data_IF_468896052421
#
_entry.id   IF_468896052421
#
_cell.length_a   1.000
_cell.length_b   1.000
_cell.length_c   1.000
_cell.angle_alpha   90.00
_cell.angle_beta   90.00
_cell.angle_gamma   90.00
#
_symmetry.space_group_name_H-M   'P 1'
#
loop_
_entity.id
_entity.type
_entity.pdbx_description
1 polymer ?
#
# COMPACT_ATOMS: atom_id res chain seq x y z
N UNK A 1 19.34 19.65 18.24
CA UNK A 1 19.31 18.58 17.42
C UNK A 1 18.45 18.38 16.45
N UNK A 2 17.98 19.04 15.48
CA UNK A 2 17.47 18.09 14.29
C UNK A 2 17.01 17.21 13.32
N UNK A 3 15.99 16.75 13.48
CA UNK A 3 15.94 15.25 12.98
C UNK A 3 15.37 15.21 11.68
N UNK A 4 15.17 14.75 10.54
CA UNK A 4 14.98 14.85 9.26
C UNK A 4 14.12 13.89 9.17
N UNK A 5 13.08 13.68 9.35
CA UNK A 5 12.21 12.16 8.56
C UNK A 5 11.43 12.54 7.63
N UNK A 6 12.04 11.83 6.38
CA UNK A 6 11.60 11.31 5.18
C UNK A 6 10.76 10.39 5.09
N UNK A 7 9.23 10.72 4.91
CA UNK A 7 8.02 9.55 4.76
C UNK A 7 8.11 9.54 3.05
N UNK A 8 8.23 7.95 2.96
CA UNK A 8 7.95 8.02 1.27
C UNK A 8 7.24 6.95 1.11
N UNK A 9 6.26 7.36 -0.10
CA UNK A 9 5.62 6.42 -0.65
C UNK A 9 5.91 6.11 -2.21
N UNK A 10 4.60 5.61 -2.70
CA UNK A 10 5.19 5.00 -3.86
C UNK A 10 4.80 5.72 -5.12
N UNK A 11 3.68 6.86 -4.93
CA UNK A 11 4.24 7.98 -6.05
C UNK A 11 2.77 8.28 -6.84
N UNK A 12 2.73 8.79 -7.81
CA UNK A 12 1.40 8.84 -8.67
C UNK A 12 1.86 9.72 -9.73
N UNK A 13 0.91 9.47 -11.13
CA UNK A 13 1.42 10.79 -11.98
C UNK A 13 1.30 12.25 -11.34
N UNK A 14 1.27 13.28 -12.28
CA UNK A 14 0.94 14.43 -11.76
C UNK A 14 -0.39 15.00 -12.23
N UNK A 15 -0.56 13.96 -13.06
CA UNK A 15 -2.02 14.50 -13.85
C UNK A 15 -2.61 12.81 -14.59
N UNK A 16 -3.85 13.03 -14.79
CA UNK A 16 -4.47 11.40 -15.23
C UNK A 16 -4.24 11.56 -17.14
N UNK A 17 -3.34 12.27 -17.63
CA UNK A 17 -3.25 12.17 -18.87
C UNK A 17 -1.93 12.02 -19.28
N UNK A 18 -2.32 10.95 -20.50
CA UNK A 18 -1.30 10.24 -21.35
C UNK A 18 0.55 10.81 -21.03
N UNK A 19 0.25 12.16 -21.58
CA UNK A 19 1.61 12.77 -21.06
C UNK A 19 1.96 12.64 -19.98
N UNK A 20 1.51 12.19 -18.25
CA UNK A 20 2.02 12.46 -17.35
C UNK A 20 2.01 11.03 -16.31
N UNK A 21 1.76 10.23 -17.46
CA UNK A 21 1.62 8.59 -16.78
C UNK A 21 2.86 7.87 -17.65
N UNK A 22 3.25 8.90 -18.54
CA UNK A 22 4.06 8.06 -19.39
C UNK A 22 5.41 8.16 -19.09
N UNK A 23 6.12 8.98 -18.42
CA UNK A 23 7.10 9.31 -17.81
C UNK A 23 7.06 8.92 -16.30
N UNK A 24 5.93 8.08 -15.57
CA UNK A 24 6.12 8.01 -13.95
C UNK A 24 5.66 6.39 -14.19
N UNK A 25 4.77 6.03 -15.20
CA UNK A 25 5.03 4.35 -15.82
C UNK A 25 6.64 3.96 -15.94
N UNK A 26 7.51 4.87 -17.08
CA UNK A 26 8.92 4.34 -17.31
C UNK A 26 9.55 4.27 -16.28
N UNK A 27 9.67 5.63 -14.90
CA UNK A 27 10.45 5.63 -13.87
C UNK A 27 10.07 4.22 -12.91
N UNK A 28 8.64 3.75 -13.11
CA UNK A 28 8.19 2.44 -12.24
C UNK A 28 8.72 1.42 -12.77
N UNK A 29 8.61 1.28 -13.50
CA UNK A 29 9.05 -0.62 -14.13
C UNK A 29 10.30 -0.41 -14.96
N UNK A 30 10.80 0.69 -14.77
CA UNK A 30 12.38 0.81 -14.88
C UNK A 30 13.12 0.50 -13.67
N UNK A 31 12.21 0.62 -12.82
CA UNK A 31 12.83 0.17 -10.92
C UNK A 31 13.66 -1.84 -11.25
N UNK A 32 15.05 -2.36 -11.18
CA UNK A 32 15.02 -2.98 -11.45
C UNK A 32 14.20 -4.22 -10.10
N UNK A 33 13.98 -3.35 -9.22
CA UNK A 33 13.20 -4.26 -7.94
C UNK A 33 11.77 -4.74 -8.39
N UNK A 34 11.35 -3.83 -9.43
CA UNK A 34 9.46 -4.15 -10.09
C UNK A 34 9.62 -5.06 -11.20
N UNK A 35 10.70 -4.53 -12.04
CA UNK A 35 11.43 -5.21 -13.70
C UNK A 35 13.26 -6.14 -12.83
N UNK A 36 13.14 -7.07 -12.99
CA UNK A 36 14.49 -7.73 -12.51
C UNK A 36 15.58 -7.70 -13.94
N UNK A 37 14.53 -7.60 -14.91
CA UNK A 37 15.54 -7.71 -16.18
C UNK A 37 16.93 -7.17 -16.44
N UNK A 38 18.02 -7.55 -16.91
CA UNK A 38 18.85 -6.67 -17.25
C UNK A 38 18.89 -5.18 -17.84
N UNK A 39 19.41 -4.47 -17.93
CA UNK A 39 19.19 -2.75 -18.15
C UNK A 39 18.64 -2.78 -19.76
N UNK A 40 19.19 -3.40 -20.66
CA UNK A 40 18.70 -3.26 -21.89
C UNK A 40 17.81 -3.86 -22.44
N UNK A 41 17.60 -4.89 -21.63
CA UNK A 41 16.13 -5.54 -22.09
C UNK A 41 15.05 -5.32 -21.38
N UNK A 42 15.17 -4.63 -20.24
CA UNK A 42 14.26 -3.65 -19.36
C UNK A 42 14.30 -2.31 -20.40
N UNK A 43 14.43 -1.55 -20.37
CA UNK A 43 14.36 -0.45 -21.40
C UNK A 43 13.47 -0.69 -22.69
N UNK A 44 13.88 -2.19 -23.53
CA UNK A 44 12.96 -2.46 -24.63
C UNK A 44 11.74 -2.86 -23.98
N UNK A 45 11.51 -3.77 -23.13
CA UNK A 45 10.17 -4.17 -22.68
C UNK A 45 9.40 -2.56 -22.28
N UNK A 46 10.22 -1.73 -21.15
CA UNK A 46 9.13 -0.80 -20.65
C UNK A 46 8.93 -0.04 -21.85
N UNK A 47 9.84 0.43 -23.07
CA UNK A 47 9.20 1.16 -23.74
C UNK A 47 8.03 0.69 -24.94
N UNK A 48 8.15 -0.56 -24.78
CA UNK A 48 6.70 -1.60 -25.51
C UNK A 48 5.46 -1.28 -24.39
N UNK A 49 5.81 -1.64 -23.48
CA UNK A 49 4.50 -0.88 -22.75
C UNK A 49 3.75 0.07 -22.60
N UNK A 50 5.14 0.93 -22.30
CA UNK A 50 4.06 2.13 -22.10
C UNK A 50 4.02 2.85 -23.40
N UNK A 51 4.42 2.82 -24.38
CA UNK A 51 3.85 2.75 -25.63
C UNK A 51 2.19 2.07 -26.28
N UNK A 52 1.90 0.93 -25.37
CA UNK A 52 0.51 0.15 -26.07
C UNK A 52 -0.56 0.60 -24.54
N UNK A 53 0.21 0.13 -23.47
CA UNK A 53 -0.97 0.68 -22.33
C UNK A 53 -1.61 1.69 -21.62
N UNK A 54 -1.22 3.37 -22.18
CA UNK A 54 -2.29 4.18 -21.28
C UNK A 54 -3.10 4.70 -21.00
N UNK A 55 -4.07 3.72 -22.44
CA UNK A 55 -5.42 4.76 -22.41
C UNK A 55 -6.21 3.53 -21.18
N UNK A 56 -5.85 2.63 -21.09
CA UNK A 56 -6.97 1.70 -19.96
C UNK A 56 -6.03 2.17 -18.55
N UNK A 57 -4.80 2.34 -18.59
CA UNK A 57 -4.05 2.77 -17.43
C UNK A 57 -4.68 4.71 -16.81
N UNK A 58 -4.85 5.49 -17.76
CA UNK A 58 -5.38 6.81 -17.73
C UNK A 58 -6.95 6.40 -17.88
N UNK A 59 -7.66 5.80 -17.99
CA UNK A 59 -8.88 5.61 -17.54
C UNK A 59 -8.92 5.41 -15.87
N UNK A 60 -8.22 4.28 -15.31
CA UNK A 60 -8.37 4.50 -13.90
C UNK A 60 -7.66 5.22 -13.41
N UNK A 61 -6.83 5.92 -13.65
CA UNK A 61 -6.43 7.46 -12.87
C UNK A 61 -7.10 8.44 -13.22
N UNK A 62 -8.04 8.81 -14.32
CA UNK A 62 -9.34 9.54 -13.81
C UNK A 62 -10.10 8.95 -13.11
N UNK A 63 -10.85 7.98 -12.66
CA UNK A 63 -11.71 7.25 -12.23
C UNK A 63 -11.56 7.88 -11.01
N UNK A 64 -9.64 7.71 -10.57
CA UNK A 64 -9.40 7.71 -8.89
C UNK A 64 -9.06 9.09 -9.13
N UNK A 65 -8.85 10.25 -9.60
CA UNK A 65 -8.58 11.96 -9.36
C UNK A 65 -10.41 12.16 -9.37
N UNK A 66 -9.65 13.38 -8.22
CA UNK A 66 -10.65 13.90 -8.04
C UNK A 66 -10.08 15.68 -8.48
N UNK A 67 -11.20 16.45 -8.14
CA UNK A 67 -11.09 18.32 -8.43
C UNK A 67 -9.22 18.56 -7.63
N UNK A 68 -9.19 18.10 -6.46
CA UNK A 68 -8.40 18.04 -6.10
C UNK A 68 -6.83 18.17 -5.75
N UNK A 69 -6.98 17.21 -7.43
CA UNK A 69 -5.63 16.04 -7.61
C UNK A 69 -5.86 15.23 -7.37
N UNK A 70 -4.46 14.40 -7.47
CA UNK A 70 -4.00 12.61 -6.92
C UNK A 70 -5.07 12.52 -5.07
N UNK A 71 -6.13 11.59 -4.85
CA UNK A 71 -6.37 11.46 -3.38
C UNK A 71 -4.70 10.61 -2.88
N UNK A 72 -4.44 10.42 -3.51
CA UNK A 72 -2.59 9.39 -2.63
C UNK A 72 -2.00 10.75 -2.61
N UNK A 73 -1.39 11.56 -3.55
CA UNK A 73 -0.47 12.62 -3.10
C UNK A 73 -1.07 13.54 -1.59
N UNK A 74 -2.24 13.59 -1.70
CA UNK A 74 -3.07 15.02 -0.84
C UNK A 74 -2.88 13.76 0.74
N UNK A 75 -3.26 12.73 0.58
CA UNK A 75 -3.32 11.78 1.86
C UNK A 75 -2.10 11.85 2.04
N UNK A 76 -0.71 11.27 1.43
CA UNK A 76 0.75 11.46 2.06
C UNK A 76 0.72 12.53 2.82
N UNK A 77 0.56 13.85 1.61
CA UNK A 77 1.20 15.50 2.60
C UNK A 77 -0.10 15.60 3.80
N UNK A 78 -1.04 15.42 3.81
CA UNK A 78 -1.08 15.02 4.98
C UNK A 78 -0.95 14.95 6.14
N UNK A 79 -0.26 12.84 5.88
CA UNK A 79 0.38 11.68 7.16
C UNK A 79 1.29 12.92 7.04
N UNK A 80 2.17 13.43 6.41
CA UNK A 80 3.35 14.01 6.71
C UNK A 80 3.54 15.38 7.26
N UNK A 81 2.38 16.05 6.95
CA UNK A 81 2.45 17.25 8.12
C UNK A 81 1.40 16.86 9.63
N UNK A 82 0.70 15.57 9.84
CA UNK A 82 0.01 15.16 11.42
C UNK A 82 1.82 14.53 12.09
N UNK A 83 2.02 13.73 10.98
CA UNK A 83 3.39 13.36 11.60
C UNK A 83 4.33 14.31 12.18
N UNK A 84 4.45 15.61 11.34
CA UNK A 84 5.20 16.68 11.55
C UNK A 84 4.76 17.09 13.32
N UNK A 85 3.68 17.96 13.19
CA UNK A 85 2.82 17.75 15.03
C UNK A 85 2.71 17.10 15.70
N UNK A 86 3.07 15.62 15.28
CA UNK A 86 2.76 14.37 16.46
C UNK A 86 4.34 14.57 17.23
N UNK A 87 5.29 14.64 16.26
CA UNK A 87 6.38 14.57 16.85
C UNK A 87 7.09 15.33 17.28
N UNK A 88 6.77 16.67 17.08
CA UNK A 88 7.13 17.99 17.97
C UNK A 88 6.20 18.11 19.16
N UNK A 89 5.04 17.89 18.99
CA UNK A 89 4.61 18.20 20.07
C UNK A 89 4.93 17.19 21.90
N UNK A 90 5.63 16.54 21.78
CA UNK A 90 6.20 16.02 22.67
C UNK A 90 7.60 16.84 23.56
N UNK A 91 7.86 17.44 24.42
CA UNK A 91 8.93 18.70 24.79
C UNK A 91 10.10 17.69 24.89
N UNK A 92 10.55 16.97 24.09
CA UNK A 92 12.27 16.01 24.14
C UNK A 92 12.84 17.36 23.12
N UNK A 93 13.96 17.60 23.89
CA UNK A 93 15.27 18.74 23.53
C UNK A 93 15.20 18.13 21.66
N UNK A 94 14.55 17.58 20.73
CA UNK A 94 14.67 17.42 19.76
C UNK A 94 13.86 18.05 18.89
N UNK A 95 14.07 18.48 17.33
CA UNK A 95 12.99 18.98 16.80
C UNK A 95 12.71 18.06 15.71
N UNK A 96 12.25 17.94 14.99
CA UNK A 96 11.86 16.89 13.68
C UNK A 96 11.59 17.77 12.32
N UNK A 97 12.02 17.20 11.63
CA UNK A 97 11.70 18.07 10.03
C UNK A 97 11.00 16.48 9.07
N UNK A 98 9.56 16.25 9.24
CA UNK A 98 9.20 16.09 7.83
C UNK A 98 8.85 16.47 6.92
N UNK A 99 9.64 15.36 5.90
CA UNK A 99 9.24 15.85 4.29
C UNK A 99 8.56 14.44 3.86
N UNK A 100 7.97 14.50 2.46
CA UNK A 100 7.12 13.81 1.87
C UNK A 100 8.02 13.81 0.97
N UNK A 101 8.23 12.17 0.27
CA UNK A 101 9.07 11.94 -1.14
C UNK A 101 8.05 10.94 -1.32
N UNK A 102 8.45 10.92 -2.94
CA UNK A 102 7.55 9.65 -3.18
C UNK A 102 8.99 8.83 -4.06
N UNK A 103 8.74 7.46 -4.30
CA UNK A 103 9.54 6.67 -4.78
C UNK A 103 9.26 6.41 -6.33
N UNK A 104 8.41 7.34 -6.92
CA UNK A 104 8.31 7.32 -8.30
C UNK A 104 7.13 8.88 -8.33
N UNK A 105 7.79 9.55 -9.64
CA UNK A 105 7.36 10.92 -9.23
C UNK A 105 7.86 12.12 -8.46
N UNK A 106 7.06 12.95 -8.41
CA UNK A 106 7.18 14.10 -7.11
C UNK A 106 6.14 14.16 -5.88
N UNK A 107 6.80 14.73 -5.12
CA UNK A 107 8.02 15.02 -4.63
C UNK A 107 9.08 13.90 -4.75
N UNK A 108 10.25 14.21 -5.44
CA UNK A 108 10.80 12.69 -5.05
C UNK A 108 11.95 12.77 -3.74
N UNK A 109 12.86 11.62 -3.92
CA UNK A 109 13.17 11.15 -2.47
C UNK A 109 14.58 12.27 -3.06
N UNK A 110 15.11 12.92 -4.17
CA UNK A 110 16.64 13.40 -4.47
C UNK A 110 15.93 15.03 -3.74
N UNK A 111 14.55 15.42 -3.96
CA UNK A 111 14.19 16.64 -3.84
C UNK A 111 13.70 16.60 -2.28
N UNK A 112 13.46 15.82 -1.60
CA UNK A 112 13.70 15.94 0.32
C UNK A 112 14.56 15.60 0.67
N UNK A 113 15.74 15.05 0.19
CA UNK A 113 16.73 14.58 0.81
C UNK A 113 17.47 16.04 0.82
N UNK A 114 17.42 17.29 -0.57
CA UNK A 114 17.87 18.20 -0.40
C UNK A 114 17.05 19.55 0.69
N UNK A 115 15.72 19.03 0.76
CA UNK A 115 15.18 19.99 1.69
C UNK A 115 15.59 19.92 3.09
N UNK A 116 15.66 18.47 2.79
CA UNK A 116 16.11 18.10 4.81
C UNK A 116 17.62 18.58 4.63
N UNK A 117 18.97 18.83 3.65
CA UNK A 117 20.29 19.03 3.84
C UNK A 117 19.78 20.82 3.80
N UNK A 118 19.13 21.38 3.09
CA UNK A 118 18.79 23.06 3.59
C UNK A 118 18.36 23.59 5.60
N UNK A 119 17.59 22.28 5.50
CA UNK A 119 17.29 22.93 7.01
C UNK A 119 18.24 22.13 7.90
N UNK A 120 19.10 21.68 7.59
CA UNK A 120 20.55 21.20 8.44
C UNK A 120 20.16 20.65 8.92
N UNK A 121 19.50 19.12 8.83
CA UNK A 121 19.42 18.07 9.89
C UNK A 121 20.51 17.29 9.76
N UNK A 122 20.66 16.84 11.04
CA UNK A 122 21.76 15.93 11.40
C UNK A 122 22.00 14.38 11.64
N UNK A 123 20.58 14.34 11.35
CA UNK A 123 20.44 12.77 10.93
C UNK A 123 19.04 12.95 10.66
N UNK A 124 18.93 11.54 9.57
CA UNK A 124 17.68 11.42 8.29
C UNK A 124 17.17 9.97 9.24
N UNK A 125 15.83 10.02 8.92
CA UNK A 125 15.02 8.90 9.05
C UNK A 125 14.21 8.15 7.88
N UNK A 126 14.63 7.35 7.24
CA UNK A 126 13.75 6.73 6.15
C UNK A 126 12.62 6.25 6.69
N UNK A 127 11.43 6.65 6.40
CA UNK A 127 10.25 6.10 6.44
C UNK A 127 9.11 5.69 5.59
N UNK A 128 9.47 4.60 4.81
CA UNK A 128 8.66 3.98 3.74
C UNK A 128 7.20 3.60 4.38
N UNK A 129 6.01 4.02 3.84
CA UNK A 129 5.07 3.78 4.62
C UNK A 129 4.42 2.43 4.12
N UNK A 130 5.18 1.51 4.03
CA UNK A 130 4.70 0.42 3.90
C UNK A 130 4.70 -0.58 5.35
N UNK A 131 3.06 -1.14 6.29
CA UNK A 131 3.23 -2.02 7.16
C UNK A 131 4.20 -2.88 7.53
N UNK A 132 4.29 -3.76 6.48
CA UNK A 132 5.02 -4.43 6.15
C UNK A 132 6.57 -4.64 5.10
N UNK A 133 7.20 -4.99 5.70
CA UNK A 133 8.45 -4.59 5.08
C UNK A 133 8.34 -5.72 3.57
N UNK A 134 8.52 -4.83 2.53
CA UNK A 134 8.26 -5.66 1.20
C UNK A 134 9.32 -5.03 -0.03
N UNK A 135 10.05 -6.24 -0.27
CA UNK A 135 11.30 -5.65 -0.89
C UNK A 135 11.04 -4.94 -2.08
N UNK A 136 10.10 -4.99 -2.87
CA UNK A 136 10.03 -3.85 -3.78
C UNK A 136 9.40 -2.75 -3.81
N UNK A 137 8.49 -2.49 -2.47
CA UNK A 137 8.73 -0.99 -2.21
C UNK A 137 9.59 -0.68 -1.30
N UNK A 138 9.27 -1.02 0.00
CA UNK A 138 10.59 -0.10 1.07
C UNK A 138 11.99 -0.29 0.53
N UNK A 139 11.81 -1.43 0.33
CA UNK A 139 13.42 -1.92 -0.22
C UNK A 139 14.29 -1.20 -1.65
N UNK A 140 13.20 -0.66 -2.59
CA UNK A 140 13.18 0.41 -3.62
C UNK A 140 13.46 1.51 -3.13
N UNK A 141 12.64 1.71 -2.09
CA UNK A 141 12.66 3.50 -1.38
C UNK A 141 14.16 3.57 -0.84
N UNK A 142 14.78 2.42 -0.22
CA UNK A 142 16.21 2.71 0.89
C UNK A 142 17.27 2.54 -0.46
N UNK A 143 16.75 2.18 -1.35
CA UNK A 143 18.23 1.93 -2.50
C UNK A 143 18.29 3.45 -3.55
N UNK A 144 17.12 3.76 -3.75
CA UNK A 144 17.29 5.23 -4.37
C UNK A 144 17.89 6.54 -3.25
N UNK A 145 16.99 6.36 -2.08
CA UNK A 145 17.51 6.84 -1.44
C UNK A 145 19.35 7.03 -0.18
N UNK A 146 19.52 5.82 -0.83
CA UNK A 146 21.17 5.80 -0.32
C UNK A 146 21.91 6.26 -1.71
N UNK A 147 21.41 6.02 -3.13
CA UNK A 147 22.32 5.94 -4.18
C UNK A 147 22.01 7.74 -4.53
N UNK A 148 21.41 8.55 -3.56
CA UNK A 148 20.89 9.83 -3.57
C UNK A 148 21.61 10.53 -2.63
N UNK A 149 21.93 9.95 -1.45
CA UNK A 149 22.67 10.12 -0.56
C UNK A 149 24.36 9.70 -0.42
N UNK A 150 24.70 9.27 -1.65
CA UNK A 150 26.15 9.25 -1.77
C UNK A 150 26.30 10.35 -2.87
N UNK A 151 25.41 10.80 -3.29
CA UNK A 151 25.86 11.99 -4.29
C UNK A 151 25.94 13.68 -2.83
N UNK A 152 25.58 13.25 -2.25
CA UNK A 152 25.57 14.48 -1.23
C UNK A 152 26.30 14.57 -0.39
N UNK A 153 27.05 13.21 0.18
CA UNK A 153 28.13 12.93 0.93
C UNK A 153 29.41 13.38 -0.31
N UNK A 154 29.79 13.29 -1.39
CA UNK A 154 30.80 14.14 -2.29
C UNK A 154 30.44 15.93 -2.57
N UNK A 155 29.32 16.41 -1.59
CA UNK A 155 28.78 17.37 -2.05
C UNK A 155 29.42 18.30 -0.12
N UNK A 156 29.94 17.25 0.83
CA UNK A 156 30.02 17.22 1.60
C UNK A 156 29.31 16.88 2.97
N UNK A 157 27.75 16.23 2.75
CA UNK A 157 26.97 16.22 3.37
C UNK A 157 26.44 14.43 3.47
N UNK A 158 26.79 14.29 5.17
CA UNK A 158 26.41 12.67 5.24
C UNK A 158 26.49 12.40 6.69
N UNK A 159 24.81 12.87 7.11
CA UNK A 159 24.66 12.79 8.14
C UNK A 159 24.02 10.93 8.37
N UNK A 160 24.08 10.67 9.90
CA UNK A 160 23.70 9.07 9.98
C UNK A 160 22.08 8.80 9.53
N UNK A 161 22.10 7.95 9.24
CA UNK A 161 20.45 7.07 8.70
C UNK A 161 20.05 5.82 9.34
N UNK A 162 18.67 6.34 9.52
CA UNK A 162 17.70 5.18 10.39
C UNK A 162 17.13 4.86 9.32
N UNK A 163 16.82 3.05 9.32
CA UNK A 163 15.77 2.29 8.16
C UNK A 163 14.83 2.32 9.29
N UNK A 164 13.60 2.82 8.79
CA UNK A 164 12.33 1.71 9.05
C UNK A 164 11.90 1.42 8.20
N UNK A 165 11.89 -0.51 8.73
CA UNK A 165 11.61 -1.32 7.46
C UNK A 165 10.34 -1.62 7.54
N UNK A 166 9.74 -1.52 9.05
CA UNK A 166 8.04 -2.20 9.00
C UNK A 166 7.73 -1.38 10.38
N UNK A 167 6.53 -1.31 10.36
CA UNK A 167 5.87 -0.84 11.65
C UNK A 167 4.26 -1.72 11.85
N UNK A 168 4.35 -2.70 10.92
CA UNK A 168 2.81 -3.34 11.13
C UNK A 168 2.62 -3.86 12.60
N UNK A 169 3.88 -4.37 13.90
CA UNK A 169 3.57 -4.93 14.91
C UNK A 169 3.32 -4.02 16.07
N UNK A 170 3.64 -2.32 15.57
CA UNK A 170 3.08 -1.32 16.57
C UNK A 170 1.93 -1.16 17.10
N UNK A 171 1.20 -1.29 18.19
CA UNK A 171 0.09 -1.35 19.10
C UNK A 171 -1.21 -0.33 18.30
N UNK A 172 -0.44 1.05 18.31
CA UNK A 172 -1.24 1.90 17.39
C UNK A 172 -1.79 1.51 16.21
N UNK A 173 -1.22 1.26 15.92
CA UNK A 173 -1.62 0.59 13.85
C UNK A 173 -2.06 -0.87 14.25
N UNK A 174 -2.05 -1.64 14.90
CA UNK A 174 -3.03 -2.89 14.98
C UNK A 174 -4.67 -2.29 15.61
N UNK A 175 -4.46 -1.03 16.62
CA UNK A 175 -5.93 -1.09 17.42
C UNK A 175 -6.85 0.17 16.15
N UNK A 176 -5.76 0.89 15.23
CA UNK A 176 -6.34 1.73 14.10
C UNK A 176 -6.95 0.95 13.13
N UNK A 177 -6.58 -0.29 13.12
CA UNK A 177 -6.47 -1.69 11.57
C UNK A 177 -8.00 -2.27 12.64
N UNK A 178 -8.00 -2.40 13.60
CA UNK A 178 -9.38 -2.78 13.85
C UNK A 178 -10.44 -1.95 14.20
N UNK A 179 -10.32 -0.54 14.62
CA UNK A 179 -11.46 0.11 14.84
C UNK A 179 -11.86 0.72 13.31
N UNK A 180 -11.05 0.54 12.53
CA UNK A 180 -11.34 0.91 10.84
C UNK A 180 -11.84 -0.32 10.81
N UNK A 181 -12.03 -1.18 10.35
CA UNK A 181 -12.22 -2.73 10.35
C UNK A 181 -14.39 -2.54 10.90
N UNK A 182 -13.98 -2.49 12.31
CA UNK A 182 -15.03 -2.65 13.01
C UNK A 182 -16.39 -1.33 12.64
N UNK A 183 -15.73 0.17 12.21
CA UNK A 183 -16.19 1.21 11.91
C UNK A 183 -17.31 0.92 10.68
N UNK A 184 -16.55 -0.30 9.30
CA UNK A 184 -16.85 0.04 8.09
C UNK A 184 -17.69 -1.48 8.08
N UNK A 185 -17.90 -2.59 8.92
CA UNK A 185 -18.17 -3.92 9.12
C UNK A 185 -18.38 -4.31 10.00
N UNK A 186 -19.78 -4.47 10.49
CA UNK A 186 -19.95 -5.52 11.49
C UNK A 186 -20.19 -7.09 11.15
N UNK A 187 -19.53 -7.95 11.38
CA UNK A 187 -19.21 -9.58 11.59
C UNK A 187 -20.88 -9.65 11.86
N UNK A 188 -21.63 -11.15 10.72
CA UNK A 188 -22.35 -11.49 11.15
C UNK A 188 -22.17 -13.12 10.94
N UNK A 189 -22.73 -14.20 10.80
CA UNK A 189 -22.44 -15.41 10.85
C UNK A 189 -22.26 -15.80 9.61
N UNK A 190 -21.34 -16.42 9.15
CA UNK A 190 -21.56 -16.72 8.19
C UNK A 190 -20.64 -15.66 7.10
N UNK A 191 -20.71 -14.53 7.56
CA UNK A 191 -19.73 -13.60 6.81
C UNK A 191 -18.01 -13.81 6.67
N UNK A 192 -17.65 -13.33 5.30
CA UNK A 192 -15.43 -13.55 5.60
C UNK A 192 -15.22 -12.25 5.73
N UNK A 193 -14.55 -11.98 6.28
CA UNK A 193 -12.99 -11.10 6.53
C UNK A 193 -11.85 -11.28 5.48
N UNK A 194 -11.76 -10.93 4.12
CA UNK A 194 -10.47 -10.71 3.24
C UNK A 194 -10.02 -10.49 3.58
N UNK A 195 -7.98 -10.71 4.36
CA UNK A 195 -7.50 -9.75 4.70
C UNK A 195 -6.44 -9.69 3.07
N UNK A 196 -6.18 -8.60 2.51
CA UNK A 196 -5.82 -8.83 1.30
C UNK A 196 -4.25 -8.06 1.42
N UNK A 197 -3.23 -8.30 0.23
CA UNK A 197 -1.95 -7.78 0.51
C UNK A 197 -1.60 -7.76 -1.01
N UNK A 198 -0.61 -6.60 -1.03
CA UNK A 198 -0.16 -6.63 -2.90
C UNK A 198 0.78 -8.29 -3.26
N UNK A 199 0.79 -8.56 -3.78
CA UNK A 199 1.05 -10.20 -4.20
C UNK A 199 2.89 -9.63 -4.46
N UNK A 200 3.60 -10.97 -4.47
CA UNK A 200 4.93 -10.68 -4.57
C UNK A 200 5.53 -11.88 -5.52
N UNK A 201 6.90 -12.02 -5.98
CA UNK A 201 7.32 -13.08 -6.56
C UNK A 201 7.55 -14.23 -5.29
N UNK A 202 7.04 -15.54 -6.23
CA UNK A 202 7.51 -16.60 -4.66
C UNK A 202 8.84 -16.52 -5.03
N UNK A 203 10.05 -16.34 -6.07
CA UNK A 203 11.40 -16.30 -5.94
C UNK A 203 11.92 -15.27 -4.80
N UNK A 204 11.24 -14.31 -4.88
CA UNK A 204 11.74 -13.25 -3.98
C UNK A 204 11.38 -13.94 -2.25
N UNK A 205 9.95 -14.78 -1.88
CA UNK A 205 9.59 -14.77 -0.39
C UNK A 205 10.38 -16.21 -0.32
N UNK A 206 10.88 -17.06 -1.25
CA UNK A 206 11.69 -18.08 -0.95
C UNK A 206 13.43 -17.56 -0.59
N UNK A 207 13.71 -16.09 -0.38
CA UNK A 207 15.29 -15.66 -0.05
C UNK A 207 14.62 -14.85 0.93
N UNK A 208 13.51 -14.21 1.17
CA UNK A 208 13.38 -13.38 2.39
C UNK A 208 12.06 -13.61 2.52
N UNK A 209 11.34 -14.69 3.62
CA UNK A 209 10.02 -14.84 4.20
C UNK A 209 9.93 -13.58 5.11
N UNK A 210 10.17 -13.10 5.27
CA UNK A 210 9.95 -11.70 6.08
C UNK A 210 8.18 -11.15 6.16
N UNK A 211 8.59 -11.21 4.56
CA UNK A 211 7.01 -9.79 4.14
C UNK A 211 6.15 -11.02 4.61
N UNK A 212 6.12 -12.34 4.41
CA UNK A 212 4.58 -13.26 4.40
C UNK A 212 4.48 -13.40 5.60
N UNK A 213 5.29 -13.28 6.53
CA UNK A 213 5.45 -13.57 7.98
C UNK A 213 4.72 -12.46 8.53
N UNK A 214 5.01 -11.30 8.07
CA UNK A 214 4.34 -10.22 8.73
C UNK A 214 3.10 -10.09 8.03
N UNK A 215 2.57 -10.67 6.68
CA UNK A 215 1.15 -10.74 6.36
C UNK A 215 0.31 -11.66 7.31
N UNK A 216 0.78 -12.49 7.62
CA UNK A 216 0.33 -13.83 8.46
C UNK A 216 0.12 -13.13 9.71
N UNK A 217 1.11 -12.79 10.35
CA UNK A 217 0.75 -12.22 11.74
C UNK A 217 0.02 -11.08 11.49
N UNK A 218 -0.35 -9.92 10.73
CA UNK A 218 -1.51 -9.23 10.90
C UNK A 218 -2.78 -9.72 11.01
N UNK A 219 -2.86 -10.74 9.76
CA UNK A 219 -4.10 -11.50 9.47
C UNK A 219 -4.65 -12.11 11.05
N UNK A 220 -3.67 -12.59 11.81
CA UNK A 220 -3.84 -13.64 13.08
C UNK A 220 -4.08 -12.36 14.04
N UNK A 221 -3.35 -11.44 13.91
CA UNK A 221 -3.98 -9.95 15.27
C UNK A 221 -5.62 -9.69 14.50
N UNK A 222 -6.08 -9.31 13.46
CA UNK A 222 -6.85 -8.67 12.84
C UNK A 222 -8.54 -9.87 13.46
N UNK A 223 -7.70 -11.52 13.51
CA UNK A 223 -8.58 -12.26 13.70
C UNK A 223 -9.07 -12.16 15.56
N UNK A 224 -7.49 -12.55 16.03
CA UNK A 224 -7.53 -12.05 17.33
C UNK A 224 -8.13 -11.03 17.88
N UNK A 225 -8.10 -9.51 17.49
CA UNK A 225 -8.25 -8.47 18.05
C UNK A 225 -9.86 -8.52 17.85
N UNK A 226 -10.35 -9.07 16.58
CA UNK A 226 -12.00 -8.76 16.58
C UNK A 226 -12.75 -9.92 17.05
N UNK A 227 -11.90 -10.74 17.88
CA UNK A 227 -12.54 -11.85 18.08
C UNK A 227 -13.65 -12.73 17.15
N UNK A 228 -13.00 -13.02 16.30
CA UNK A 228 -13.28 -13.56 14.77
C UNK A 228 -12.66 -15.57 15.01
N UNK A 229 -12.86 -16.01 14.58
CA UNK A 229 -12.85 -17.09 14.25
C UNK A 229 -11.58 -17.39 12.95
N UNK A 230 -10.40 -18.13 13.23
CA UNK A 230 -9.53 -18.52 12.00
C UNK A 230 -10.06 -18.67 10.71
N UNK A 231 -11.34 -19.22 10.40
CA UNK A 231 -11.55 -19.77 9.12
C UNK A 231 -12.30 -18.67 8.43
N UNK A 232 -12.80 -17.60 9.56
CA UNK A 232 -13.75 -16.46 8.40
C UNK A 232 -13.00 -15.62 8.52
N UNK A 233 -11.41 -15.30 8.70
CA UNK A 233 -10.32 -14.32 8.35
C UNK A 233 -9.24 -15.20 7.12
N UNK A 234 -9.79 -14.55 5.86
CA UNK A 234 -8.98 -15.13 5.06
C UNK A 234 -7.73 -14.39 4.27
N UNK A 235 -6.38 -14.54 4.62
CA UNK A 235 -5.17 -13.97 4.09
C UNK A 235 -5.05 -15.00 2.57
N UNK A 236 -5.04 -13.22 1.45
CA UNK A 236 -4.96 -12.95 0.33
C UNK A 236 -4.25 -12.06 0.22
N UNK A 237 -3.66 -12.43 -1.89
CA UNK A 237 -2.88 -11.63 -2.09
C UNK A 237 -3.69 -10.89 -3.86
N UNK A 238 -3.17 -9.68 -3.94
CA UNK A 238 -3.53 -8.95 -4.82
C UNK A 238 -2.79 -8.37 -5.91
N UNK A 239 -3.03 -7.89 -7.11
CA UNK A 239 -2.17 -7.43 -7.84
C UNK A 239 -1.13 -8.16 -8.70
N UNK A 240 -1.54 -8.77 -9.27
CA UNK A 240 -0.13 -9.88 -9.79
C UNK A 240 0.14 -9.08 -11.20
N UNK A 241 1.30 -9.20 -11.59
CA UNK A 241 1.70 -8.05 -12.96
C UNK A 241 2.15 -8.65 -13.78
N UNK A 242 2.08 -9.94 -13.83
CA UNK A 242 2.54 -11.27 -14.92
C UNK A 242 2.51 -12.46 -14.67
N UNK A 243 2.75 -13.01 -15.58
CA UNK A 243 2.67 -15.04 -15.35
C UNK A 243 3.52 -15.71 -14.85
N UNK A 244 4.52 -14.98 -14.37
CA UNK A 244 5.81 -15.68 -13.29
C UNK A 244 4.69 -15.80 -11.95
N UNK A 245 6.03 -16.95 -11.21
CA UNK A 245 4.86 -17.27 -9.66
C UNK A 245 4.75 -16.49 -9.01
N UNK A 246 3.55 -15.89 -8.63
CA UNK A 246 3.64 -15.13 -7.24
C UNK A 246 3.40 -15.70 -6.30
N UNK A 247 2.58 -14.61 -5.16
CA UNK A 247 2.41 -15.41 -4.09
C UNK A 247 0.49 -15.07 -3.95
N UNK A 248 -0.14 -16.45 -3.94
CA UNK A 248 -1.21 -16.65 -3.31
C UNK A 248 -2.25 -17.34 -2.27
N UNK A 249 -2.67 -17.16 -2.09
CA UNK A 249 -4.05 -17.21 -2.94
C UNK A 249 -4.23 -15.85 -3.19
N UNK A 250 -4.78 -15.70 -4.64
CA UNK A 250 -5.19 -14.14 -5.13
C UNK A 250 -6.48 -13.77 -4.65
N UNK A 251 -6.62 -12.70 -4.52
CA UNK A 251 -8.09 -12.14 -3.85
C UNK A 251 -8.91 -11.96 -4.55
N UNK A 252 -9.18 -12.03 -5.44
CA UNK A 252 -10.43 -12.64 -6.80
C UNK A 252 -11.08 -13.42 -6.83
N UNK A 253 -9.65 -14.66 -6.44
CA UNK A 253 -10.39 -16.18 -6.74
C UNK A 253 -10.55 -16.58 -5.23
N UNK A 254 -10.56 -16.00 -4.30
CA UNK A 254 -11.28 -15.89 -2.96
C UNK A 254 -11.68 -15.65 -2.80
N UNK A 255 -12.42 -14.30 -3.09
CA UNK A 255 -13.90 -13.93 -3.12
C UNK A 255 -15.05 -14.94 -4.39
N UNK A 256 -14.43 -14.98 -5.50
CA UNK A 256 -14.83 -16.18 -6.11
C UNK A 256 -15.60 -17.52 -5.13
N UNK A 257 -14.43 -18.07 -4.51
CA UNK A 257 -15.04 -19.30 -4.50
C UNK A 257 -15.50 -19.30 -3.16
N UNK A 258 -15.60 -17.80 -2.23
CA UNK A 258 -16.41 -18.09 -1.47
C UNK A 258 -17.90 -17.70 -1.57
N UNK A 259 -18.30 -17.14 -2.91
CA UNK A 259 -19.62 -16.75 -3.59
C UNK A 259 -19.90 -18.20 -4.22
N UNK A 260 -18.97 -19.07 -4.49
CA UNK A 260 -19.38 -20.63 -4.77
C UNK A 260 -19.89 -21.26 -3.72
N UNK A 261 -19.28 -21.02 -2.86
CA UNK A 261 -19.49 -21.51 -1.27
C UNK A 261 -20.93 -21.45 -0.65
N UNK A 262 -21.63 -20.62 -1.62
CA UNK A 262 -22.83 -19.89 -0.83
C UNK A 262 -22.72 -18.27 0.19
N UNK A 263 -21.37 -17.82 0.51
CA UNK A 263 -20.93 -17.11 1.45
C UNK A 263 -21.42 -15.47 0.95
N UNK A 264 -22.41 -14.89 1.49
CA UNK A 264 -23.32 -13.85 1.25
C UNK A 264 -22.77 -12.41 1.36
N UNK A 265 -21.62 -12.21 2.49
CA UNK A 265 -21.58 -11.23 3.14
C UNK A 265 -19.94 -11.11 2.91
N UNK A 266 -19.13 -10.59 2.33
CA UNK A 266 -17.58 -10.48 2.15
C UNK A 266 -17.17 -8.97 2.48
N UNK A 267 -16.68 -8.93 3.52
CA UNK A 267 -15.71 -7.93 3.34
C UNK A 267 -14.20 -8.09 3.28
N UNK A 268 -13.75 -6.68 2.62
CA UNK A 268 -11.76 -6.47 2.14
C UNK A 268 -11.11 -5.51 3.18
N UNK A 269 -10.15 -5.62 3.49
CA UNK A 269 -9.56 -4.68 3.83
C UNK A 269 -7.85 -5.33 3.26
N UNK A 270 -7.27 -3.95 3.03
CA UNK A 270 -5.70 -4.19 2.42
C UNK A 270 -5.27 -3.50 3.43
N UNK A 271 -4.49 -4.24 4.63
CA UNK A 271 -3.59 -3.47 5.22
C UNK A 271 -2.10 -2.90 5.39
N UNK A 272 -1.93 -3.64 3.63
CA UNK A 272 -0.47 -2.98 2.93
C UNK A 272 -0.62 -1.87 2.71
N UNK A 273 -1.50 -1.06 2.82
CA UNK A 273 -1.76 0.66 2.18
C UNK A 273 -2.18 1.03 3.22
N UNK A 274 -1.66 2.27 3.75
CA UNK A 274 -1.76 3.73 4.56
C UNK A 274 -2.45 4.49 3.78
N UNK A 275 -2.54 4.75 2.66
CA UNK A 275 -3.52 5.44 1.76
C UNK A 275 -3.87 4.64 0.66
N UNK A 276 -5.25 4.76 0.36
CA UNK A 276 -5.96 4.50 -0.99
C UNK A 276 -5.48 4.95 -2.21
N UNK A 277 -5.07 3.98 -3.19
CA UNK A 277 -4.89 3.85 -4.26
C UNK A 277 -5.10 3.46 -5.40
N UNK A 278 -4.91 2.96 -6.36
CA UNK A 278 -5.33 2.75 -7.95
C UNK A 278 -5.60 1.07 -7.61
N UNK A 279 -4.68 0.52 -6.69
CA UNK A 279 -4.45 -0.91 -6.33
C UNK A 279 -6.48 -1.12 -5.55
N UNK A 280 -6.57 -0.60 -4.46
CA UNK A 280 -7.55 -0.23 -3.24
C UNK A 280 -8.61 -0.08 -4.09
N UNK A 281 -9.05 0.95 -4.56
CA UNK A 281 -10.01 1.88 -4.97
C UNK A 281 -10.60 1.75 -6.53
N UNK A 282 -9.44 1.03 -7.15
CA UNK A 282 -9.99 0.46 -8.32
C UNK A 282 -10.22 -1.23 -8.49
N UNK A 283 -9.36 -1.75 -8.43
CA UNK A 283 -9.45 -3.10 -8.34
C UNK A 283 -10.33 -3.89 -7.36
N UNK A 284 -10.05 -3.32 -6.19
CA UNK A 284 -10.81 -3.78 -5.07
C UNK A 284 -12.38 -3.27 -4.70
N UNK A 285 -11.83 -2.08 -4.77
CA UNK A 285 -13.49 -1.45 -4.71
C UNK A 285 -14.24 -1.34 -5.61
N UNK A 286 -13.76 -0.89 -6.81
CA UNK A 286 -14.46 -1.00 -7.88
C UNK A 286 -15.24 -2.20 -8.78
N UNK A 287 -13.88 -2.73 -9.25
CA UNK A 287 -13.67 -3.88 -10.07
C UNK A 287 -14.37 -4.88 -9.59
N UNK A 288 -13.84 -5.72 -8.05
CA UNK A 288 -14.45 -6.74 -7.50
C UNK A 288 -15.99 -6.57 -7.04
N UNK A 289 -16.02 -5.34 -6.03
CA UNK A 289 -17.50 -4.76 -6.10
C UNK A 289 -18.13 -5.27 -7.10
N UNK A 290 -17.83 -4.65 -8.08
CA UNK A 290 -19.07 -4.77 -9.51
C UNK A 290 -18.94 -6.32 -10.16
N UNK A 291 -17.97 -7.03 -9.97
CA UNK A 291 -17.85 -9.14 -9.97
C UNK A 291 -19.15 -9.03 -8.69
N UNK A 292 -18.88 -8.86 -7.45
CA UNK A 292 -19.71 -9.40 -6.57
C UNK A 292 -21.08 -9.13 -6.44
N UNK A 293 -21.23 -7.97 -7.63
CA UNK A 293 -23.01 -7.38 -7.28
C UNK A 293 -23.70 -8.09 -8.71
N UNK A 294 -22.54 -7.97 -9.42
CA UNK A 294 -23.51 -8.61 -10.99
C UNK A 294 -23.65 -10.29 -10.53
N UNK A 295 -22.64 -11.28 -9.87
CA UNK A 295 -22.83 -12.41 -10.21
C UNK A 295 -24.05 -12.45 -9.10
N UNK A 296 -24.35 -11.54 -8.20
CA UNK A 296 -25.89 -12.14 -7.25
C UNK A 296 -27.23 -11.33 -8.22
N UNK A 297 -26.83 -10.91 -9.10
CA UNK A 297 -27.77 -10.50 -9.96
C UNK A 297 -28.32 -11.72 -10.63
N UNK A 298 -27.32 -12.38 -11.39
CA UNK A 298 -27.14 -13.39 -12.42
C UNK A 298 -28.08 -14.90 -11.72
N UNK A 299 -27.13 -14.76 -10.52
CA UNK A 299 -28.06 -16.15 -9.60
C UNK A 299 -29.45 -16.16 -9.31
N UNK A 300 -30.02 -14.65 -8.90
CA UNK A 300 -31.21 -14.55 -9.29
C UNK A 300 -32.08 -14.35 -10.02
N UNK A 301 -31.55 -14.31 -11.57
CA UNK A 301 -32.21 -15.04 -12.37
C UNK A 301 -32.37 -16.57 -13.07
N UNK A 302 -31.52 -17.28 -13.06
CA UNK A 302 -31.62 -18.34 -13.52
C UNK A 302 -31.45 -19.62 -12.63
N UNK A 303 -32.99 -20.41 -13.14
CA UNK A 303 -33.28 -20.95 -12.40
C UNK A 303 -33.30 -22.57 -12.67
N UNK A 304 -31.91 -22.62 -12.21
CA UNK A 304 -31.16 -23.97 -12.78
C UNK A 304 -29.67 -24.18 -12.52
N UNK A 305 -29.29 -23.67 -12.26
CA UNK A 305 -27.51 -23.54 -12.09
C UNK A 305 -26.64 -24.08 -10.58
N UNK A 306 -25.70 -24.37 -10.77
CA UNK A 306 -25.60 -25.15 -9.17
C UNK A 306 -24.52 -24.24 -8.48
N UNK A 307 -24.86 -23.07 -8.34
CA UNK A 307 -24.89 -22.26 -8.01
C UNK A 307 -25.63 -21.88 -6.23
N UNK A 308 -24.68 -22.84 -5.37
CA UNK A 308 -25.27 -22.56 -3.70
C UNK A 308 -26.28 -21.38 -3.31
N UNK A 309 -26.24 -20.30 -3.99
CA UNK A 309 -26.92 -19.01 -3.27
C UNK A 309 -28.15 -19.12 -3.31
N UNK A 310 -28.63 -18.95 -2.42
CA UNK A 310 -30.13 -18.36 -1.95
C UNK A 310 -30.50 -17.49 -2.91
N UNK A 311 -31.74 -17.75 -4.06
CA UNK A 311 -31.99 -17.36 -5.10
C UNK A 311 -32.62 -15.54 -4.44
N UNK A 312 -33.15 -15.80 -3.55
CA UNK A 312 -33.60 -14.53 -2.40
C UNK A 312 -32.37 -13.60 -1.68
N UNK A 313 -31.21 -14.12 -1.80
CA UNK A 313 -30.12 -13.31 -1.19
C UNK A 313 -29.01 -12.77 -1.87
N UNK A 314 -28.91 -11.71 -2.07
CA UNK A 314 -27.97 -10.56 -2.49
C UNK A 314 -26.88 -10.87 -2.08
N UNK A 315 -25.49 -10.97 -2.29
CA UNK A 315 -24.28 -10.49 -2.26
C UNK A 315 -23.84 -8.96 -1.82
N UNK A 316 -23.27 -9.33 -0.44
CA UNK A 316 -23.12 -7.96 0.03
C UNK A 316 -21.29 -7.84 -0.47
N UNK A 317 -20.82 -6.77 -0.36
CA UNK A 317 -19.64 -6.03 -0.56
C UNK A 317 -19.36 -5.09 0.24
N UNK A 318 -18.51 -5.31 1.38
CA UNK A 318 -17.81 -4.08 2.36
C UNK A 318 -16.12 -3.53 1.66
N UNK A 319 -15.99 -2.52 1.13
CA UNK A 319 -14.72 -2.65 1.08
C UNK A 319 -14.03 -1.65 2.67
N UNK A 320 -13.04 -2.11 3.14
CA UNK A 320 -12.57 -1.16 4.20
C UNK A 320 -11.47 0.23 3.47
N UNK A 321 -11.53 0.60 3.95
CA UNK A 321 -10.32 2.31 2.83
C UNK A 321 -9.21 2.09 3.97
N UNK A 322 -8.10 2.45 3.31
CA UNK A 322 -7.02 2.34 3.77
C UNK A 322 -6.91 3.27 5.47
N UNK A 323 -6.15 3.18 6.20
CA UNK A 323 -6.04 4.38 7.24
C UNK A 323 -5.92 5.54 7.25
N UNK A 324 -5.36 6.21 5.72
CA UNK A 324 -5.40 7.53 5.60
C UNK A 324 -4.78 8.54 6.91
N UNK A 325 -5.41 9.74 7.56
CA UNK A 325 -5.39 10.05 8.01
C UNK A 325 -5.69 9.91 9.96
N UNK A 326 -5.85 8.47 9.68
CA UNK A 326 -5.97 8.15 11.36
C UNK A 326 -5.27 8.34 12.37
N UNK A 327 -5.30 9.18 13.48
CA UNK A 327 -4.88 8.96 14.59
C UNK A 327 -3.95 8.28 14.89
N UNK A 328 -4.67 7.23 14.99
CA UNK A 328 -3.41 5.77 15.63
C UNK A 328 -2.42 5.12 14.39
N UNK A 329 -2.53 5.73 12.66
CA UNK A 329 -1.94 5.33 12.45
C UNK A 329 -0.68 6.19 12.50
N UNK A 330 -0.87 7.81 12.96
CA UNK A 330 0.10 8.72 12.99
C UNK A 330 0.49 8.57 14.07
N UNK A 331 0.13 8.06 15.22
CA UNK A 331 0.30 7.70 16.25
C UNK A 331 1.56 6.49 16.11
N UNK A 332 1.60 5.96 15.75
CA UNK A 332 2.17 4.13 14.98
C UNK A 332 3.89 4.77 14.55
N UNK A 333 3.66 5.46 13.49
CA UNK A 333 4.70 6.49 12.59
C UNK A 333 5.41 7.28 13.69
N UNK A 334 4.98 7.84 14.66
CA UNK A 334 5.29 8.85 15.84
C UNK A 334 6.74 7.61 16.43
N UNK A 335 5.96 6.50 17.19
CA UNK A 335 6.87 5.53 17.60
C UNK A 335 7.47 5.33 17.11
N UNK A 336 7.29 4.79 15.66
CA UNK A 336 8.61 4.38 14.90
C UNK A 336 9.64 4.92 14.39
N UNK A 337 9.05 6.47 14.39
CA UNK A 337 10.68 7.32 14.43
C UNK A 337 11.11 7.50 15.50
N UNK A 338 10.64 7.41 16.96
CA UNK A 338 11.04 7.88 18.43
C UNK A 338 12.07 6.64 18.41
N UNK A 339 11.60 5.41 18.25
CA UNK A 339 12.00 4.02 18.64
C UNK A 339 13.55 3.86 17.28
N UNK A 340 13.41 4.62 16.59
CA UNK A 340 14.70 4.50 15.71
C UNK A 340 15.79 5.34 15.81
N UNK A 341 15.43 6.86 16.65
CA UNK A 341 16.34 7.89 17.12
C UNK A 341 16.69 7.53 18.65
N UNK A 342 16.31 6.98 19.17
CA UNK A 342 16.71 6.58 20.51
C UNK A 342 17.73 5.36 20.65
#
# INVERSE_FOLDING_TARGET
>A
MTIGVMLINTGTPNAPTIEAIKPYLSEFLMDPYIMGAPYPIRKAIVSHIVSKRPEHTVENYRAFWTPAGSPFLHTSEQQAHLLQEALNSNSDNRTYRVVLAMRYGNPSISSGLEALRQEKCTDIVLLPVYPQNVKVCAGSCFKEARKQLKKLEKQGWKPPIHEIRSFHDIPAYRNALKEQISQYWTCVPGSKLVVSFHSTLLSDIKKDPTYLNQCRQTREWIANDLGLPSQDVILSFQSRFDSRAWLSPFTEQVVKDQLDQGISDICVVCPGFVADNIETTIEINRDLRNYVENVSAFCSESKGGKAALNPNRRATFTYVPALGCNPGLIEALRIAVTNATD
#
